data_IF_935015468716
#
_entry.id   IF_935015468716
#
_cell.length_a   1.000
_cell.length_b   1.000
_cell.length_c   1.000
_cell.angle_alpha   90.00
_cell.angle_beta   90.00
_cell.angle_gamma   90.00
#
_symmetry.space_group_name_H-M   'P 1'
#
loop_
_entity.id
_entity.type
_entity.pdbx_description
1 polymer ?
#
# COMPACT_ATOMS: atom_id res chain seq x y z
N UNK A 1 3.79 -2.68 -10.54
CA UNK A 1 3.05 -3.56 -11.07
C UNK A 1 2.33 -3.83 -12.95
N UNK A 2 2.23 -2.71 -13.39
CA UNK A 2 1.64 -2.32 -14.86
C UNK A 2 3.02 -3.55 -15.89
N UNK A 3 4.33 -3.30 -15.44
CA UNK A 3 5.56 -4.14 -16.06
C UNK A 3 5.71 -5.38 -15.99
N UNK A 4 5.11 -5.67 -14.47
CA UNK A 4 4.97 -7.39 -14.22
C UNK A 4 4.12 -8.14 -14.96
N UNK A 5 3.03 -7.79 -14.78
CA UNK A 5 1.78 -7.53 -16.43
C UNK A 5 1.96 -8.13 -17.22
N UNK A 6 2.66 -7.20 -18.03
CA UNK A 6 3.51 -7.29 -19.32
C UNK A 6 4.34 -8.27 -19.32
N UNK A 7 4.92 -9.16 -18.83
CA UNK A 7 6.08 -10.43 -18.65
C UNK A 7 7.60 -9.87 -18.58
N UNK A 8 7.84 -8.05 -18.07
CA UNK A 8 8.69 -7.92 -17.62
C UNK A 8 9.54 -8.03 -16.46
N UNK A 9 10.15 -9.04 -16.21
CA UNK A 9 10.05 -9.50 -15.01
C UNK A 9 11.38 -8.45 -14.42
N UNK A 10 12.32 -8.26 -15.01
CA UNK A 10 13.53 -7.65 -14.46
C UNK A 10 13.40 -5.97 -14.48
N UNK A 11 12.13 -5.51 -15.63
CA UNK A 11 12.16 -3.77 -15.34
C UNK A 11 11.37 -3.55 -13.78
N UNK A 12 9.98 -4.83 -13.92
CA UNK A 12 9.23 -4.82 -12.68
C UNK A 12 10.52 -4.84 -11.71
N UNK A 13 11.56 -5.70 -11.62
CA UNK A 13 12.00 -5.97 -10.33
C UNK A 13 12.91 -4.44 -10.05
N UNK A 14 13.86 -4.14 -10.92
CA UNK A 14 14.59 -3.30 -10.62
C UNK A 14 13.07 -1.98 -9.90
N UNK A 15 12.37 -1.93 -10.77
CA UNK A 15 11.05 -0.91 -10.14
C UNK A 15 10.71 -1.30 -8.54
N UNK A 16 10.71 -2.22 -8.21
CA UNK A 16 10.47 -2.34 -6.86
C UNK A 16 11.65 -2.32 -5.87
N UNK A 17 12.92 -2.46 -6.55
CA UNK A 17 14.33 -2.14 -5.85
C UNK A 17 14.05 -0.85 -5.58
N UNK A 18 13.91 0.34 -6.34
CA UNK A 18 13.97 1.00 -6.27
C UNK A 18 13.15 2.04 -5.40
N UNK A 19 11.59 1.56 -5.07
CA UNK A 19 10.62 1.36 -4.25
C UNK A 19 10.91 1.21 -3.13
N UNK A 20 11.79 -0.19 -2.66
CA UNK A 20 12.20 -0.66 -1.88
C UNK A 20 13.56 0.47 -0.97
N UNK A 21 14.46 1.20 -1.86
CA UNK A 21 15.66 1.80 -1.55
C UNK A 21 15.10 3.54 -0.80
N UNK A 22 14.07 3.92 -1.63
CA UNK A 22 13.32 4.98 -1.26
C UNK A 22 12.46 4.56 0.20
N UNK A 23 11.84 3.39 0.39
CA UNK A 23 11.12 3.04 1.77
C UNK A 23 10.71 1.69 1.90
N UNK A 24 11.34 1.21 2.75
CA UNK A 24 11.35 -0.63 3.58
C UNK A 24 9.92 -1.24 2.35
N UNK A 25 8.95 -0.10 3.17
CA UNK A 25 8.13 -0.67 2.50
C UNK A 25 7.91 -1.75 0.87
N UNK A 26 8.71 -0.68 0.79
CA UNK A 26 8.47 -1.48 -0.88
C UNK A 26 9.07 -3.22 -1.26
N UNK A 27 9.84 -3.39 0.01
CA UNK A 27 10.10 -5.19 0.32
C UNK A 27 8.93 -5.74 0.11
N UNK A 28 7.32 -5.81 0.44
CA UNK A 28 6.62 -6.30 0.64
C UNK A 28 5.90 -6.19 -0.99
N UNK A 29 6.99 -5.52 -1.73
CA UNK A 29 5.96 -6.08 -3.34
C UNK A 29 6.65 -7.27 -3.86
N UNK A 30 8.13 -7.95 -2.74
CA UNK A 30 8.57 -9.23 -3.63
C UNK A 30 7.39 -10.36 -3.79
N UNK A 31 6.61 -10.49 -2.74
CA UNK A 31 5.17 -11.55 -2.90
C UNK A 31 4.80 -11.31 -4.33
N UNK A 32 4.12 -10.47 -5.08
CA UNK A 32 4.54 -9.84 -6.80
C UNK A 32 5.09 -10.92 -7.38
N UNK A 33 6.62 -10.31 -7.20
CA UNK A 33 7.21 -11.15 -8.37
C UNK A 33 7.65 -13.05 -8.02
N UNK A 34 7.46 -13.31 -6.67
CA UNK A 34 7.30 -14.53 -6.46
C UNK A 34 6.13 -15.25 -6.64
N UNK A 35 5.22 -14.84 -6.73
CA UNK A 35 3.76 -15.47 -7.20
C UNK A 35 3.82 -15.23 -8.85
N UNK A 36 3.86 -14.36 -9.51
CA UNK A 36 4.32 -14.55 -11.01
C UNK A 36 5.25 -15.58 -11.26
N UNK A 37 6.57 -15.85 -10.68
CA UNK A 37 7.24 -16.47 -11.12
C UNK A 37 7.31 -18.58 -10.83
N UNK A 38 6.53 -18.17 -9.51
CA UNK A 38 5.65 -19.79 -9.16
C UNK A 38 4.59 -20.24 -10.15
N UNK A 39 3.79 -18.96 -10.66
CA UNK A 39 2.74 -19.25 -12.09
C UNK A 39 3.05 -19.64 -13.11
N UNK A 40 4.62 -19.03 -13.23
CA UNK A 40 5.25 -19.79 -14.95
C UNK A 40 5.20 -21.03 -14.77
N UNK A 41 6.02 -21.23 -13.29
CA UNK A 41 6.70 -22.85 -13.32
C UNK A 41 5.44 -23.69 -13.08
N UNK A 42 4.46 -23.65 -12.53
CA UNK A 42 3.02 -24.38 -12.58
C UNK A 42 2.97 -24.45 -13.85
N UNK A 43 2.74 -23.50 -14.84
CA UNK A 43 2.41 -23.56 -16.19
C UNK A 43 3.43 -24.57 -17.18
N UNK A 44 4.59 -24.02 -17.00
CA UNK A 44 5.79 -25.18 -17.40
C UNK A 44 6.27 -26.38 -17.20
N UNK A 45 5.52 -26.71 -15.91
CA UNK A 45 6.02 -28.45 -14.97
C UNK A 45 4.65 -28.97 -15.81
N UNK A 46 3.52 -28.97 -16.71
CA UNK A 46 2.92 -29.79 -17.45
C UNK A 46 3.87 -30.41 -18.95
N UNK A 47 4.53 -29.60 -19.35
CA UNK A 47 5.74 -29.39 -20.28
C UNK A 47 6.81 -29.83 -20.19
N UNK A 48 7.92 -29.27 -19.34
CA UNK A 48 9.19 -29.84 -19.21
C UNK A 48 9.45 -30.51 -18.18
N UNK A 49 10.61 -31.00 -18.06
CA UNK A 49 11.41 -31.69 -16.93
C UNK A 49 11.12 -31.25 -15.22
N UNK A 50 10.60 -31.55 -14.38
CA UNK A 50 10.43 -30.71 -13.29
C UNK A 50 11.60 -30.39 -12.45
N UNK A 51 12.85 -30.99 -12.51
CA UNK A 51 13.64 -30.67 -11.93
C UNK A 51 14.73 -29.36 -12.66
N UNK A 52 14.55 -29.14 -13.51
CA UNK A 52 15.51 -28.25 -14.28
C UNK A 52 14.65 -26.66 -14.19
N UNK A 53 12.90 -27.03 -14.15
CA UNK A 53 11.87 -25.56 -13.82
C UNK A 53 12.22 -25.42 -12.41
N UNK A 54 12.42 -26.65 -11.69
CA UNK A 54 12.23 -26.28 -9.64
C UNK A 54 14.14 -25.16 -9.28
N UNK A 55 14.70 -25.81 -10.17
CA UNK A 55 16.36 -24.86 -10.21
C UNK A 55 16.29 -23.30 -10.97
N UNK A 56 15.19 -23.52 -11.99
CA UNK A 56 15.55 -22.18 -12.50
C UNK A 56 14.32 -21.53 -11.96
N UNK A 57 13.03 -21.66 -11.05
CA UNK A 57 12.43 -20.81 -10.17
C UNK A 57 13.18 -20.33 -8.76
N UNK A 58 14.15 -21.30 -8.43
CA UNK A 58 14.82 -21.36 -7.64
C UNK A 58 15.59 -20.15 -7.54
N UNK A 59 16.65 -20.12 -8.91
CA UNK A 59 17.49 -19.22 -9.11
C UNK A 59 17.12 -17.72 -9.50
N UNK A 60 15.79 -18.04 -9.94
CA UNK A 60 14.90 -16.60 -10.91
C UNK A 60 14.27 -15.96 -8.99
N UNK A 61 13.67 -16.61 -8.13
CA UNK A 61 13.23 -16.35 -6.73
C UNK A 61 14.53 -15.55 -5.77
N UNK A 62 15.94 -16.74 -5.85
CA UNK A 62 16.78 -15.93 -5.25
C UNK A 62 17.55 -15.04 -5.59
N UNK A 63 17.62 -14.66 -7.01
CA UNK A 63 17.97 -13.44 -7.75
C UNK A 63 16.97 -12.52 -7.45
N UNK A 64 15.63 -12.45 -7.26
CA UNK A 64 14.51 -11.66 -7.40
C UNK A 64 14.24 -11.17 -5.99
N UNK A 65 15.05 -11.84 -5.01
CA UNK A 65 14.98 -11.18 -3.21
C UNK A 65 16.46 -10.58 -3.23
N UNK A 66 17.37 -11.27 -4.19
CA UNK A 66 18.62 -10.04 -3.88
C UNK A 66 18.60 -8.74 -4.61
N UNK A 67 17.78 -8.69 -5.53
CA UNK A 67 17.52 -7.41 -6.24
C UNK A 67 16.92 -6.50 -5.20
N UNK A 68 15.81 -6.88 -4.94
CA UNK A 68 14.81 -6.09 -4.18
C UNK A 68 15.71 -5.94 -2.48
N UNK A 69 16.13 -7.04 -1.96
CA UNK A 69 16.76 -6.71 -0.97
C UNK A 69 17.54 -5.70 -1.07
N UNK A 70 18.57 -5.88 -2.02
CA UNK A 70 19.72 -5.00 -1.99
C UNK A 70 19.82 -3.20 -1.34
N UNK A 71 19.02 -2.96 -1.90
CA UNK A 71 18.94 -1.66 -1.30
C UNK A 71 18.49 -1.34 0.21
N UNK A 72 17.72 -2.07 1.20
CA UNK A 72 17.33 -2.23 2.11
C UNK A 72 18.95 -2.58 2.88
N UNK A 73 19.33 -4.08 2.54
CA UNK A 73 20.38 -4.41 2.91
C UNK A 73 21.81 -2.97 3.04
N UNK A 74 21.87 -2.25 1.82
CA UNK A 74 22.50 -1.31 1.42
C UNK A 74 22.65 -0.01 3.04
N UNK A 75 21.40 -0.19 2.94
CA UNK A 75 21.10 1.31 4.41
C UNK A 75 21.15 0.28 5.55
N UNK A 76 20.91 -1.22 5.81
CA UNK A 76 21.36 -1.01 6.72
C UNK A 76 22.50 -1.04 7.34
N UNK A 77 23.71 -1.53 6.28
CA UNK A 77 24.69 -1.79 6.14
C UNK A 77 25.60 0.03 6.59
N UNK A 78 24.95 0.75 5.85
CA UNK A 78 25.44 2.45 5.96
C UNK A 78 25.13 2.73 7.56
N UNK A 79 24.18 2.11 7.98
CA UNK A 79 23.77 2.70 9.45
C UNK A 79 24.25 1.93 10.15
N UNK A 80 25.07 0.72 10.29
CA UNK A 80 25.98 0.16 10.82
C UNK A 80 26.99 0.54 11.06
N UNK A 81 27.46 0.88 9.64
CA UNK A 81 29.16 2.05 10.04
C UNK A 81 29.07 3.06 10.89
N UNK A 82 27.66 4.26 10.34
CA UNK A 82 27.13 5.09 11.14
C UNK A 82 27.37 5.21 12.63
N UNK A 83 26.51 3.98 13.38
CA UNK A 83 26.21 4.07 14.59
C UNK A 83 26.74 2.52 15.51
N UNK A 84 27.48 1.46 14.67
CA UNK A 84 28.48 0.72 15.59
C UNK A 84 29.95 0.78 15.28
N UNK A 85 30.36 1.50 14.47
CA UNK A 85 31.85 1.87 14.19
C UNK A 85 32.20 3.13 14.86
N UNK A 86 33.48 3.03 15.36
CA UNK A 86 34.13 4.01 16.29
C UNK A 86 34.61 5.38 14.82
N UNK A 87 34.58 6.40 15.05
CA UNK A 87 35.21 7.55 14.45
C UNK A 87 34.75 8.03 12.87
N UNK A 88 33.29 7.01 12.66
CA UNK A 88 32.87 7.26 11.07
C UNK A 88 31.54 8.17 10.98
N UNK A 89 31.18 8.37 12.68
CA UNK A 89 30.15 9.22 12.76
C UNK A 89 29.96 10.89 11.74
N UNK A 90 28.73 11.05 11.03
CA UNK A 90 29.06 12.16 10.56
C UNK A 90 28.52 13.29 11.40
N UNK A 91 29.09 14.49 11.29
CA UNK A 91 28.42 15.80 12.00
C UNK A 91 26.66 16.02 11.86
N UNK A 92 25.85 15.97 12.83
CA UNK A 92 24.87 16.19 12.64
C UNK A 92 24.76 17.43 12.90
N UNK A 93 23.64 17.87 11.72
CA UNK A 93 23.41 19.69 11.80
C UNK A 93 22.41 19.98 13.40
N UNK A 94 23.14 21.14 13.57
CA UNK A 94 22.46 21.47 15.08
C UNK A 94 20.92 21.60 15.15
N UNK A 95 19.87 21.40 14.37
CA UNK A 95 18.51 21.53 14.20
C UNK A 95 18.12 20.07 14.35
N UNK A 96 19.28 19.02 14.25
CA UNK A 96 18.80 17.72 14.00
C UNK A 96 19.01 17.72 15.63
N UNK A 97 20.24 17.83 15.84
CA UNK A 97 20.98 17.15 16.97
C UNK A 97 19.66 17.53 18.41
N UNK A 98 19.70 19.28 18.19
CA UNK A 98 18.15 19.63 18.88
C UNK A 98 16.54 18.86 18.90
N UNK A 99 16.51 18.31 17.73
CA UNK A 99 15.51 17.53 17.52
C UNK A 99 15.61 16.28 18.24
N UNK A 100 16.76 15.21 18.28
CA UNK A 100 17.27 14.18 19.19
C UNK A 100 17.00 14.33 19.92
N UNK A 101 17.63 15.33 20.91
CA UNK A 101 17.58 15.52 22.50
C UNK A 101 16.38 15.85 22.92
N UNK A 102 15.29 16.57 22.37
CA UNK A 102 14.08 17.28 22.31
C UNK A 102 13.21 15.82 22.59
N UNK A 103 13.85 14.46 21.75
CA UNK A 103 12.46 13.06 21.47
C UNK A 103 13.11 12.14 22.16
N UNK A 104 14.54 12.77 22.71
CA UNK A 104 15.11 11.53 23.70
C UNK A 104 15.78 10.23 22.72
N UNK A 105 15.70 10.57 21.37
CA UNK A 105 16.58 9.64 20.55
C UNK A 105 18.15 9.59 20.51
N UNK A 106 18.70 8.34 20.50
CA UNK A 106 20.10 8.38 20.73
C UNK A 106 20.84 8.96 19.20
N UNK A 107 21.96 9.69 19.75
CA UNK A 107 22.63 9.89 18.56
C UNK A 107 24.28 9.10 18.23
N UNK A 108 24.62 8.94 17.12
CA UNK A 108 25.32 7.94 16.66
C UNK A 108 26.69 8.67 18.05
N UNK A 109 26.80 9.78 18.07
CA UNK A 109 28.17 10.25 19.42
C UNK A 109 27.68 9.68 20.17
N UNK A 110 27.69 8.38 21.01
CA UNK A 110 27.38 8.00 22.62
C UNK A 110 28.17 6.50 22.53
N UNK A 111 27.48 5.66 23.61
CA UNK A 111 27.15 4.49 23.89
C UNK A 111 26.44 3.71 22.82
N UNK A 112 27.32 3.12 22.29
CA UNK A 112 27.34 1.32 21.18
C UNK A 112 25.90 1.43 21.93
N UNK A 113 24.95 1.56 20.52
CA UNK A 113 23.43 0.67 20.26
C UNK A 113 23.43 -0.96 20.75
N UNK A 114 21.97 -1.43 21.57
CA UNK A 114 21.99 -2.95 21.95
C UNK A 114 22.43 -3.53 20.53
N UNK A 115 21.39 -2.80 19.42
CA UNK A 115 21.38 -3.56 18.15
C UNK A 115 22.48 -3.97 17.78
N UNK A 116 23.58 -3.41 18.07
CA UNK A 116 25.24 -3.45 17.48
C UNK A 116 25.46 -4.91 17.92
N UNK A 117 24.81 -5.60 19.02
CA UNK A 117 25.36 -6.90 19.26
C UNK A 117 24.53 -7.76 19.13
N UNK A 118 23.33 -7.65 18.15
CA UNK A 118 22.76 -8.48 17.98
C UNK A 118 23.30 -9.26 17.05
N UNK A 119 22.54 -10.93 16.70
CA UNK A 119 23.36 -11.58 15.91
C UNK A 119 22.99 -11.26 14.29
N UNK A 120 21.90 -10.67 13.75
CA UNK A 120 21.51 -9.62 12.75
C UNK A 120 21.37 -8.14 13.63
N UNK A 121 22.33 -7.58 13.39
CA UNK A 121 22.49 -5.93 13.77
C UNK A 121 21.61 -4.70 12.59
N UNK A 122 20.11 -4.96 12.96
CA UNK A 122 18.48 -4.36 12.16
C UNK A 122 18.42 -3.10 12.71
N UNK A 123 18.64 -2.54 12.61
CA UNK A 123 18.57 -0.95 12.95
C UNK A 123 17.18 -0.70 12.90
N UNK A 124 16.55 -1.20 11.79
CA UNK A 124 15.00 -0.97 11.48
C UNK A 124 14.26 -1.98 12.39
N UNK A 125 14.81 -2.86 13.02
CA UNK A 125 13.57 -4.06 13.71
C UNK A 125 14.01 -3.13 15.34
N UNK A 126 14.75 -2.83 15.51
CA UNK A 126 15.17 -1.58 17.02
C UNK A 126 14.32 -0.51 17.21
N UNK A 127 14.66 0.14 15.78
CA UNK A 127 13.29 1.39 15.54
C UNK A 127 11.97 1.11 16.00
N UNK A 128 11.53 -0.09 15.34
CA UNK A 128 10.08 -0.43 15.24
C UNK A 128 9.78 -0.96 16.69
N UNK A 129 10.78 -1.55 17.63
CA UNK A 129 10.38 -1.88 19.02
C UNK A 129 10.53 -0.97 20.21
N UNK A 130 11.68 0.02 19.83
CA UNK A 130 12.01 0.61 21.18
C UNK A 130 11.17 2.02 20.93
N UNK A 131 11.07 3.01 19.41
CA UNK A 131 10.74 4.04 19.21
C UNK A 131 8.88 4.08 18.64
N UNK A 132 8.71 3.27 18.37
CA UNK A 132 7.54 2.83 17.41
C UNK A 132 6.96 1.44 18.22
N UNK A 133 6.99 0.88 18.81
CA UNK A 133 6.23 -0.07 19.51
C UNK A 133 5.38 -0.85 19.17
N UNK A 134 5.55 -1.26 17.86
CA UNK A 134 5.54 -2.48 17.19
C UNK A 134 5.69 -3.62 17.45
N UNK A 135 4.42 -4.53 17.86
CA UNK A 135 4.65 -5.53 17.98
C UNK A 135 2.96 -6.36 18.19
N UNK A 136 3.39 -7.51 18.15
CA UNK A 136 1.93 -8.70 18.05
C UNK A 136 1.05 -8.33 19.40
N UNK A 137 -0.33 -7.50 19.03
CA UNK A 137 -1.81 -6.80 19.83
C UNK A 137 -1.12 -5.90 20.73
N UNK A 138 0.29 -5.30 20.77
CA UNK A 138 0.51 -4.80 21.80
C UNK A 138 -0.23 -3.12 21.57
N UNK A 139 -1.30 -3.27 20.55
CA UNK A 139 -2.00 -1.70 19.85
C UNK A 139 -2.90 -1.62 20.74
N UNK A 140 -3.83 -2.74 21.19
CA UNK A 140 -5.20 -2.54 21.93
C UNK A 140 -5.41 -2.15 23.61
N UNK A 141 -5.46 -0.34 23.14
CA UNK A 141 -5.98 0.71 24.33
C UNK A 141 -7.20 1.15 23.79
N UNK A 142 -7.49 1.02 24.89
CA UNK A 142 -9.27 1.72 24.78
C UNK A 142 -8.92 3.41 24.24
N UNK A 143 -7.84 4.63 24.03
CA UNK A 143 -7.73 5.62 23.99
C UNK A 143 -7.53 5.74 22.81
N UNK A 144 -7.45 4.92 21.63
CA UNK A 144 -7.37 4.58 19.83
C UNK A 144 -8.45 4.18 19.81
N UNK A 145 -9.55 4.00 19.82
CA UNK A 145 -11.19 3.69 19.67
C UNK A 145 -11.35 4.88 18.51
N UNK A 146 -11.10 6.29 18.40
CA UNK A 146 -11.05 7.45 17.32
C UNK A 146 -10.37 7.03 15.98
N UNK A 147 -9.22 5.59 16.28
CA UNK A 147 -8.14 5.77 15.45
C UNK A 147 -8.79 4.60 14.20
N UNK A 148 -9.47 3.45 14.69
CA UNK A 148 -10.28 2.53 14.07
C UNK A 148 -11.11 2.82 13.54
N UNK A 149 -12.26 3.70 13.61
CA UNK A 149 -13.13 4.09 12.91
C UNK A 149 -12.82 5.06 11.87
N UNK A 150 -11.08 5.73 11.39
CA UNK A 150 -11.01 6.02 10.30
C UNK A 150 -10.12 4.95 9.36
N UNK A 151 -10.21 3.52 10.24
CA UNK A 151 -9.39 3.28 9.01
C UNK A 151 -10.61 1.88 8.63
N UNK A 152 -11.73 1.92 9.22
CA UNK A 152 -12.70 0.92 8.93
C UNK A 152 -13.58 1.32 7.64
N UNK A 153 -13.73 2.04 6.93
CA UNK A 153 -14.22 1.99 5.63
C UNK A 153 -13.07 1.39 4.35
N UNK A 154 -11.86 1.70 4.64
CA UNK A 154 -11.00 1.17 3.99
C UNK A 154 -10.81 -0.69 4.13
N UNK A 155 -11.08 -1.08 5.66
CA UNK A 155 -10.82 -2.91 5.94
C UNK A 155 -12.74 -2.65 5.24
N UNK A 156 -13.42 -2.91 5.32
CA UNK A 156 -14.92 -2.62 5.03
C UNK A 156 -15.20 -2.89 3.47
N UNK A 157 -14.37 -2.18 2.76
CA UNK A 157 -13.79 -2.40 1.48
C UNK A 157 -13.24 -3.69 1.00
N UNK A 158 -12.15 -3.69 2.12
CA UNK A 158 -11.38 -4.72 1.62
C UNK A 158 -11.87 -6.18 1.16
N UNK A 159 -12.64 -6.42 2.84
CA UNK A 159 -13.58 -7.50 3.49
C UNK A 159 -14.46 -7.76 2.09
N UNK A 160 -15.18 -6.68 1.66
CA UNK A 160 -16.64 -6.86 0.95
C UNK A 160 -16.10 -7.14 -0.37
N UNK A 161 -14.74 -6.49 -1.05
CA UNK A 161 -14.14 -7.04 -2.00
C UNK A 161 -13.47 -8.52 -2.05
N UNK A 162 -13.44 -9.15 -0.61
CA UNK A 162 -13.23 -10.41 -0.55
C UNK A 162 -14.07 -11.31 -0.80
N UNK A 163 -14.98 -10.97 0.05
CA UNK A 163 -16.20 -11.38 -0.39
C UNK A 163 -16.64 -12.25 -1.54
N UNK A 164 -16.90 -11.05 -2.05
CA UNK A 164 -17.60 -10.93 -3.78
C UNK A 164 -16.87 -11.29 -4.52
N UNK A 165 -15.09 -11.58 -4.15
CA UNK A 165 -14.43 -12.09 -5.26
C UNK A 165 -14.45 -13.77 -4.95
N UNK A 166 -14.74 -14.12 -3.74
CA UNK A 166 -14.49 -15.62 -2.81
C UNK A 166 -15.77 -16.65 -3.35
N UNK A 167 -16.89 -15.82 -3.15
CA UNK A 167 -17.97 -16.48 -3.39
C UNK A 167 -18.16 -16.10 -5.06
N UNK A 168 -17.47 -15.54 -6.00
CA UNK A 168 -17.79 -16.03 -7.19
C UNK A 168 -16.71 -16.93 -7.88
N UNK A 169 -15.15 -16.90 -7.32
CA UNK A 169 -14.19 -17.80 -7.59
C UNK A 169 -14.28 -18.65 -6.95
N UNK A 170 -14.82 -19.40 -6.13
CA UNK A 170 -14.44 -20.38 -4.94
C UNK A 170 -13.29 -21.37 -5.25
N UNK A 171 -13.31 -22.43 -6.18
CA UNK A 171 -11.98 -23.06 -6.56
C UNK A 171 -11.08 -22.81 -7.15
N UNK A 172 -10.98 -21.22 -7.83
CA UNK A 172 -9.60 -20.41 -7.98
C UNK A 172 -9.37 -19.84 -7.14
N UNK A 173 -9.49 -19.49 -6.01
CA UNK A 173 -8.91 -18.97 -4.82
C UNK A 173 -8.67 -20.05 -4.02
N UNK A 174 -9.01 -21.72 -4.20
CA UNK A 174 -8.75 -22.76 -3.23
C UNK A 174 -7.13 -23.18 -3.91
N UNK A 175 -7.21 -23.00 -5.55
CA UNK A 175 -6.00 -23.05 -6.31
C UNK A 175 -4.97 -22.47 -6.23
N UNK A 176 -4.95 -21.35 -5.22
CA UNK A 176 -4.48 -19.89 -5.33
C UNK A 176 -4.14 -19.03 -6.88
N UNK A 177 -4.77 -19.15 -7.57
CA UNK A 177 -4.74 -18.75 -8.94
C UNK A 177 -3.56 -19.40 -9.32
N UNK A 178 -3.06 -20.58 -9.34
CA UNK A 178 -1.89 -21.47 -9.58
C UNK A 178 -2.63 -22.39 -10.98
N UNK A 179 -3.99 -22.68 -11.52
CA UNK A 179 -4.02 -23.94 -12.11
C UNK A 179 -5.29 -22.95 -13.16
N UNK A 180 -4.95 -22.49 -14.20
CA UNK A 180 -6.02 -22.19 -15.22
C UNK A 180 -6.54 -23.22 -15.25
N UNK A 181 -7.68 -23.50 -15.52
CA UNK A 181 -9.05 -24.48 -16.30
C UNK A 181 -8.32 -24.38 -17.76
N UNK A 182 -7.84 -25.26 -18.46
CA UNK A 182 -7.64 -24.96 -20.28
C UNK A 182 -9.00 -25.68 -20.50
N UNK A 183 -9.77 -25.69 -20.23
CA UNK A 183 -11.02 -26.39 -20.65
C UNK A 183 -12.38 -25.50 -20.85
N UNK A 184 -12.30 -24.28 -20.48
CA UNK A 184 -12.84 -23.16 -20.19
C UNK A 184 -12.19 -22.05 -21.74
N UNK A 185 -11.41 -22.06 -22.03
CA UNK A 185 -10.84 -21.74 -23.44
C UNK A 185 -11.43 -21.27 -24.43
N UNK A 186 -12.35 -21.83 -24.91
CA UNK A 186 -13.36 -22.12 -25.90
C UNK A 186 -14.85 -21.24 -25.82
N UNK A 187 -14.89 -20.40 -25.04
CA UNK A 187 -15.91 -20.42 -24.36
C UNK A 187 -16.36 -19.21 -23.35
N UNK A 188 -16.30 -18.04 -23.63
CA UNK A 188 -15.99 -16.81 -22.79
C UNK A 188 -14.64 -15.77 -22.69
N UNK A 189 -15.05 -14.82 -23.16
CA UNK A 189 -13.62 -13.75 -22.87
C UNK A 189 -13.47 -13.74 -21.74
N UNK A 190 -12.38 -13.12 -20.95
CA UNK A 190 -12.50 -13.39 -19.45
C UNK A 190 -13.23 -12.13 -19.06
N UNK A 191 -14.18 -12.01 -18.24
CA UNK A 191 -14.52 -10.20 -17.56
C UNK A 191 -14.02 -9.56 -17.05
N UNK A 192 -14.45 -8.73 -18.39
CA UNK A 192 -13.21 -7.38 -17.80
C UNK A 192 -13.68 -6.36 -16.89
N UNK A 193 -12.50 -6.62 -15.97
CA UNK A 193 -13.09 -5.67 -14.69
C UNK A 193 -12.43 -6.54 -13.44
N UNK A 194 -13.09 -6.13 -12.25
CA UNK A 194 -12.34 -6.36 -11.00
C UNK A 194 -12.47 -8.33 -10.54
N UNK A 195 -13.95 -9.09 -11.15
CA UNK A 195 -13.92 -10.32 -11.12
C UNK A 195 -12.60 -10.72 -12.18
N UNK A 196 -11.78 -10.73 -13.15
CA UNK A 196 -10.75 -11.37 -13.48
C UNK A 196 -9.58 -11.40 -12.78
N UNK A 197 -9.46 -13.01 -13.42
CA UNK A 197 -8.16 -14.12 -12.53
C UNK A 197 -7.07 -13.10 -12.03
N UNK A 198 -7.24 -12.15 -13.10
CA UNK A 198 -5.79 -11.22 -12.50
C UNK A 198 -5.58 -10.41 -11.24
N UNK A 199 -6.82 -9.81 -10.95
CA UNK A 199 -6.87 -9.24 -9.69
C UNK A 199 -6.79 -9.83 -8.52
N UNK A 200 -7.11 -11.37 -8.37
CA UNK A 200 -7.08 -12.31 -7.75
C UNK A 200 -5.40 -12.21 -6.35
N UNK A 201 -4.15 -11.61 -6.89
CA UNK A 201 -2.70 -11.75 -6.47
C UNK A 201 -3.03 -10.08 -5.51
N UNK A 202 -3.63 -8.91 -6.24
CA UNK A 202 -3.67 -7.88 -5.37
C UNK A 202 -4.47 -8.13 -4.58
N UNK A 203 -5.62 -9.03 -4.42
CA UNK A 203 -6.65 -8.85 -3.66
C UNK A 203 -6.09 -10.28 -2.14
N UNK A 204 -4.91 -10.87 -2.40
CA UNK A 204 -4.30 -11.68 -1.21
C UNK A 204 -3.79 -10.92 -0.89
N UNK A 205 -2.54 -9.54 -1.59
CA UNK A 205 -1.75 -8.83 -0.93
C UNK A 205 -2.70 -7.73 0.05
N UNK A 206 -3.85 -7.17 -0.44
CA UNK A 206 -4.61 -6.55 0.12
C UNK A 206 -5.01 -7.05 1.62
N UNK A 207 -5.61 -8.39 1.90
CA UNK A 207 -5.47 -9.01 2.44
C UNK A 207 -4.65 -9.02 3.90
N UNK A 208 -3.88 -9.44 2.91
CA UNK A 208 -2.37 -10.02 3.74
C UNK A 208 -1.56 -8.64 4.54
N UNK A 209 -1.74 -7.12 4.15
CA UNK A 209 -1.73 -6.04 4.44
C UNK A 209 -2.75 -5.57 5.49
N UNK A 210 -3.81 -5.75 5.12
CA UNK A 210 -4.79 -6.07 6.51
C UNK A 210 -4.66 -6.27 7.75
N UNK A 211 -4.47 -7.65 7.54
CA UNK A 211 -4.38 -8.59 8.29
C UNK A 211 -3.19 -8.55 9.31
N UNK A 212 -1.86 -8.02 8.44
CA UNK A 212 -0.64 -7.41 8.91
C UNK A 212 -0.79 -5.96 9.84
N UNK A 213 -1.42 -5.09 9.22
CA UNK A 213 -1.92 -3.77 9.75
C UNK A 213 -2.58 -3.84 10.91
N UNK A 214 -3.90 -4.95 10.89
CA UNK A 214 -4.10 -4.82 12.17
C UNK A 214 -3.48 -5.35 13.20
N UNK A 215 -2.72 -6.46 13.00
CA UNK A 215 -2.15 -7.40 14.10
C UNK A 215 -0.79 -6.59 14.74
N UNK A 216 -0.45 -6.00 13.76
CA UNK A 216 1.61 -5.71 14.29
C UNK A 216 1.51 -4.04 13.76
N UNK A 217 0.85 -3.09 12.86
CA UNK A 217 0.95 -1.94 12.31
C UNK A 217 0.87 -0.80 14.04
N UNK A 218 1.99 -0.25 14.67
CA UNK A 218 1.27 0.91 15.48
C UNK A 218 1.40 1.97 14.66
N UNK A 219 0.94 3.37 14.80
CA UNK A 219 1.14 4.79 15.24
C UNK A 219 0.57 5.20 16.23
N UNK A 220 0.22 5.52 17.25
CA UNK A 220 -0.36 5.93 18.26
C UNK A 220 1.23 7.10 19.41
N UNK A 221 0.88 8.66 18.68
CA UNK A 221 2.30 9.20 19.51
C UNK A 221 1.42 9.80 20.52
N UNK A 222 1.49 9.45 21.74
CA UNK A 222 1.79 10.14 22.50
C UNK A 222 2.63 9.18 23.85
N UNK A 223 3.71 9.46 24.52
CA UNK A 223 4.20 9.25 25.87
C UNK A 223 5.61 9.21 26.33
N UNK A 224 6.30 10.23 26.09
CA UNK A 224 7.03 10.61 27.62
C UNK A 224 6.73 11.63 27.59
N UNK A 225 6.21 12.52 28.69
CA UNK A 225 6.11 13.49 29.35
C UNK A 225 7.57 14.22 29.42
N UNK A 226 7.95 15.19 28.82
CA UNK A 226 8.91 16.26 28.96
C UNK A 226 7.61 17.64 28.51
N UNK A 227 7.22 18.17 29.71
CA UNK A 227 6.69 19.64 30.10
C UNK A 227 8.17 20.50 29.39
N UNK A 228 7.99 21.06 28.46
CA UNK A 228 8.82 22.48 28.00
C UNK A 228 8.54 22.87 26.32
N UNK A 229 8.04 24.21 26.40
CA UNK A 229 8.39 24.91 25.47
C UNK A 229 9.37 25.07 24.28
N UNK A 230 9.31 23.98 23.29
CA UNK A 230 9.99 24.13 22.20
C UNK A 230 10.63 25.70 21.35
N UNK A 231 11.15 26.57 21.86
CA UNK A 231 11.66 28.20 21.50
C UNK A 231 11.90 28.14 19.95
N UNK A 232 10.93 28.17 18.96
CA UNK A 232 11.02 27.41 17.71
C UNK A 232 9.22 28.41 17.61
N UNK A 233 8.68 28.66 18.77
CA UNK A 233 7.17 29.41 18.39
C UNK A 233 6.86 30.76 18.67
N UNK A 234 8.38 31.13 18.51
CA UNK A 234 7.41 32.76 18.79
C UNK A 234 7.77 33.68 17.28
N UNK A 235 7.50 33.31 16.33
CA UNK A 235 7.06 34.00 15.26
C UNK A 235 5.90 33.50 14.30
N UNK A 236 5.64 32.54 14.94
CA UNK A 236 3.82 32.04 13.87
C UNK A 236 3.34 31.29 14.73
N UNK A 237 2.23 31.47 15.58
CA UNK A 237 1.00 31.18 16.51
C UNK A 237 0.52 29.48 16.08
N UNK A 238 1.08 28.93 16.53
CA UNK A 238 0.52 27.37 15.83
C UNK A 238 0.97 26.56 17.14
N UNK A 239 0.07 25.89 18.31
CA UNK A 239 -0.06 24.58 19.02
C UNK A 239 -0.26 23.92 18.18
N UNK A 240 0.75 22.55 18.57
CA UNK A 240 0.21 21.04 18.19
C UNK A 240 1.18 20.30 16.97
N UNK A 241 2.32 20.21 16.91
CA UNK A 241 2.35 19.11 15.77
C UNK A 241 1.86 17.87 16.42
N UNK A 242 0.84 16.92 16.32
CA UNK A 242 0.42 15.90 16.35
C UNK A 242 0.53 14.78 15.60
N UNK A 243 1.68 13.86 16.02
CA UNK A 243 1.75 12.36 15.73
C UNK A 243 0.36 11.97 14.60
N UNK A 244 0.45 11.26 13.18
CA UNK A 244 -0.44 10.48 12.80
C UNK A 244 -0.81 9.72 13.00
N UNK A 245 -2.01 9.62 13.51
CA UNK A 245 -2.89 8.35 13.93
C UNK A 245 -2.89 7.24 13.45
N UNK A 246 -2.82 6.23 13.83
CA UNK A 246 -2.06 4.99 13.38
C UNK A 246 -2.50 4.13 12.35
N UNK A 247 -4.11 4.56 11.75
CA UNK A 247 -5.21 4.02 11.15
C UNK A 247 -4.97 4.71 9.56
N UNK A 248 -4.57 6.09 10.32
CA UNK A 248 -3.95 6.84 8.99
C UNK A 248 -2.31 5.95 7.71
N UNK A 249 -1.68 5.85 8.97
CA UNK A 249 -0.79 5.01 7.58
C UNK A 249 -0.87 3.55 7.35
N UNK A 250 -2.35 2.76 8.29
CA UNK A 250 -2.63 1.84 7.69
C UNK A 250 -3.61 2.30 5.95
N UNK A 251 -4.21 2.91 6.35
CA UNK A 251 -5.08 3.02 4.79
C UNK A 251 -3.91 3.72 3.44
N UNK A 252 -2.88 4.24 3.80
CA UNK A 252 -1.77 4.65 3.05
C UNK A 252 -1.43 3.78 2.93
N UNK A 253 -0.85 3.01 3.78
CA UNK A 253 0.18 1.70 3.59
C UNK A 253 -0.76 0.88 2.34
N UNK A 254 -2.05 0.39 2.70
CA UNK A 254 -2.99 -0.48 1.70
C UNK A 254 -3.14 0.85 0.29
N UNK A 255 -3.51 2.02 0.34
CA UNK A 255 -3.88 3.11 -0.72
C UNK A 255 -2.56 2.80 -1.35
N UNK A 256 -1.37 2.67 -1.29
CA UNK A 256 0.47 2.77 -1.83
C UNK A 256 0.26 1.51 -2.47
N UNK A 257 0.31 0.32 -1.40
CA UNK A 257 0.52 -1.10 -1.96
C UNK A 257 -0.62 -1.78 -2.29
N UNK A 258 -1.51 -1.05 -2.94
CA UNK A 258 -2.53 -2.46 -3.48
C UNK A 258 -4.02 -1.80 -4.54
N UNK A 259 -3.89 -2.00 -5.70
CA UNK A 259 -4.73 -1.14 -6.55
C UNK A 259 -6.57 -1.27 -5.83
N UNK A 260 -6.90 -2.53 -4.91
CA UNK A 260 -8.00 -3.29 -4.98
C UNK A 260 -8.79 -1.87 -3.91
N UNK A 261 -8.09 -1.27 -3.54
CA UNK A 261 -9.40 0.04 -2.82
C UNK A 261 -9.46 1.06 -4.04
N UNK A 262 -9.01 1.00 -5.08
CA UNK A 262 -9.39 1.74 -6.33
C UNK A 262 -10.25 0.65 -7.28
N UNK A 263 -10.24 -0.11 -7.56
CA UNK A 263 -10.48 -0.88 -8.17
C UNK A 263 -12.11 -1.55 -7.90
N UNK A 264 -12.24 -1.87 -7.09
CA UNK A 264 -13.33 -2.52 -6.07
C UNK A 264 -14.58 -1.28 -6.05
N UNK A 265 -14.10 0.19 -5.55
CA UNK A 265 -15.30 1.06 -5.56
C UNK A 265 -15.24 1.55 -7.01
N UNK A 266 -14.99 1.25 -7.77
CA UNK A 266 -14.86 2.10 -9.54
C UNK A 266 -15.82 0.20 -9.84
N UNK A 267 -15.39 -0.88 -9.57
CA UNK A 267 -16.80 -1.95 -10.24
C UNK A 267 -18.20 -1.46 -9.61
N UNK A 268 -17.66 -1.40 -8.26
CA UNK A 268 -19.43 -1.00 -7.90
C UNK A 268 -20.07 0.38 -8.19
N UNK A 269 -19.06 1.35 -8.55
CA UNK A 269 -20.21 2.62 -9.33
C UNK A 269 -20.52 2.15 -10.60
N UNK A 270 -19.92 1.32 -11.27
CA UNK A 270 -20.28 0.63 -12.62
C UNK A 270 -21.14 -0.01 -12.64
N UNK A 271 -21.48 -0.76 -11.45
CA UNK A 271 -22.55 -2.20 -11.61
C UNK A 271 -24.09 -1.16 -10.91
N UNK A 272 -23.76 -0.01 -10.31
CA UNK A 272 -24.68 0.75 -9.35
C UNK A 272 -25.63 1.73 -10.32
N UNK A 273 -24.42 2.52 -11.54
CA UNK A 273 -24.37 3.74 -12.28
C UNK A 273 -25.00 3.53 -13.64
N UNK A 274 -25.77 3.31 -14.48
CA UNK A 274 -26.26 3.18 -15.43
C UNK A 274 -25.28 4.37 -16.37
N UNK A 275 -25.20 5.16 -15.96
CA UNK A 275 -24.14 6.51 -16.69
C UNK A 275 -22.92 6.05 -16.95
N UNK A 276 -22.56 5.02 -16.09
CA UNK A 276 -21.12 4.48 -16.90
C UNK A 276 -20.67 3.04 -17.51
N UNK A 277 -22.46 2.51 -17.01
CA UNK A 277 -22.25 1.32 -17.90
C UNK A 277 -22.20 1.42 -19.25
N UNK A 278 -22.88 2.65 -19.90
CA UNK A 278 -22.96 3.10 -21.18
C UNK A 278 -21.30 3.41 -21.94
N UNK A 279 -20.33 4.02 -21.19
CA UNK A 279 -19.22 4.39 -21.48
C UNK A 279 -18.47 2.96 -21.91
N UNK A 280 -18.50 1.86 -21.67
CA UNK A 280 -17.44 0.95 -22.02
C UNK A 280 -18.52 -0.01 -23.42
N UNK A 281 -19.60 0.35 -23.24
CA UNK A 281 -20.26 -0.18 -24.74
C UNK A 281 -19.97 0.14 -26.35
N UNK A 282 -19.58 1.65 -26.05
CA UNK A 282 -19.01 2.26 -27.10
C UNK A 282 -17.47 2.08 -26.95
N UNK A 283 -17.03 1.72 -28.26
CA UNK A 283 -15.16 1.65 -28.26
C UNK A 283 -15.22 2.90 -28.95
N UNK A 284 -14.41 3.53 -27.85
CA UNK A 284 -13.67 4.69 -28.51
C UNK A 284 -13.07 4.55 -30.12
N UNK A 285 -14.17 4.86 -30.41
CA UNK A 285 -14.10 5.84 -32.42
C UNK A 285 -14.21 7.31 -32.02
N UNK A 286 -12.90 8.08 -32.50
CA UNK A 286 -13.71 9.29 -32.81
C UNK A 286 -14.02 9.32 -34.07
N UNK A 287 -15.17 9.57 -33.67
CA UNK A 287 -16.25 10.19 -34.21
C UNK A 287 -16.19 11.24 -34.94
N UNK A 288 -15.73 11.76 -35.84
CA UNK A 288 -15.91 12.89 -36.49
C UNK A 288 -17.23 13.03 -37.16
N UNK A 289 -18.32 14.04 -36.99
CA UNK A 289 -19.30 13.83 -37.35
C UNK A 289 -20.58 14.00 -36.41
N UNK A 290 -21.06 15.65 -36.63
CA UNK A 290 -21.99 15.84 -35.82
C UNK A 290 -23.27 15.33 -35.00
N UNK A 291 -23.01 16.00 -33.70
CA UNK A 291 -23.90 15.54 -32.70
C UNK A 291 -25.03 16.87 -32.78
N UNK A 292 -26.34 17.04 -33.09
CA UNK A 292 -27.35 17.48 -32.89
C UNK A 292 -27.36 18.95 -31.15
N UNK A 293 -27.84 19.52 -30.84
CA UNK A 293 -27.92 20.44 -30.18
C UNK A 293 -28.59 20.28 -29.49
N UNK A 294 -28.30 19.82 -27.90
CA UNK A 294 -28.63 19.52 -26.67
C UNK A 294 -28.38 18.56 -25.72
N UNK A 295 -27.56 18.15 -26.18
CA UNK A 295 -26.97 17.35 -24.36
C UNK A 295 -25.47 17.44 -24.48
N UNK A 296 -25.10 18.16 -23.53
CA UNK A 296 -24.06 18.19 -23.20
C UNK A 296 -23.78 17.19 -22.15
N UNK A 297 -23.39 16.23 -23.03
CA UNK A 297 -22.20 14.97 -22.33
C UNK A 297 -21.45 15.65 -21.43
N UNK A 298 -21.26 15.73 -20.28
CA UNK A 298 -20.39 15.78 -19.40
C UNK A 298 -19.52 15.24 -19.46
N UNK A 299 -17.79 15.36 -20.31
CA UNK A 299 -16.95 15.38 -20.46
C UNK A 299 -16.30 14.53 -19.02
N UNK A 300 -16.42 14.84 -18.16
CA UNK A 300 -16.26 13.82 -17.06
C UNK A 300 -17.56 12.89 -16.47
N UNK A 301 -17.87 11.92 -16.15
CA UNK A 301 -18.71 11.03 -15.92
C UNK A 301 -18.54 11.62 -14.28
N UNK A 302 -18.17 11.28 -13.40
CA UNK A 302 -17.94 11.95 -12.23
C UNK A 302 -18.74 13.23 -12.35
N UNK A 303 -17.90 13.81 -12.68
CA UNK A 303 -18.65 15.48 -12.37
C UNK A 303 -19.99 15.28 -12.53
N UNK A 304 -20.51 14.48 -13.64
CA UNK A 304 -21.87 14.18 -13.78
C UNK A 304 -22.83 13.30 -12.87
N UNK A 305 -22.45 12.55 -11.88
CA UNK A 305 -22.39 11.70 -10.91
C UNK A 305 -22.49 12.84 -9.66
N UNK A 306 -21.78 13.78 -9.60
CA UNK A 306 -21.93 14.31 -8.42
C UNK A 306 -22.92 15.98 -8.55
N UNK A 307 -22.77 16.52 -9.35
CA UNK A 307 -24.63 17.12 -10.26
C UNK A 307 -25.42 16.64 -9.62
N UNK A 308 -25.66 14.98 -9.87
CA UNK A 308 -26.96 14.53 -10.06
C UNK A 308 -26.99 13.45 -8.55
N UNK A 309 -26.15 13.65 -7.79
CA UNK A 309 -25.88 13.00 -6.03
C UNK A 309 -27.01 12.95 -5.77
N UNK A 310 -28.16 12.95 -5.41
CA UNK A 310 -29.66 13.11 -5.37
C UNK A 310 -30.34 11.74 -5.34
N UNK A 311 -29.81 11.57 -7.15
CA UNK A 311 -30.46 10.45 -7.86
C UNK A 311 -29.19 8.93 -8.21
N UNK A 312 -28.82 9.09 -7.66
CA UNK A 312 -27.57 8.18 -7.55
C UNK A 312 -27.75 6.82 -6.49
N UNK A 313 -27.26 5.67 -6.88
CA UNK A 313 -27.35 4.91 -5.40
C UNK A 313 -26.58 5.31 -4.04
N UNK A 314 -27.69 4.65 -3.30
CA UNK A 314 -27.04 4.57 -1.58
C UNK A 314 -25.59 4.40 -1.73
N UNK A 315 -25.06 3.47 -2.51
CA UNK A 315 -23.78 2.76 -2.54
C UNK A 315 -22.85 3.73 -3.44
N UNK A 316 -23.70 4.57 -3.92
CA UNK A 316 -22.24 5.42 -5.00
C UNK A 316 -22.49 6.27 -4.24
N UNK A 317 -23.24 7.00 -3.23
CA UNK A 317 -23.07 8.49 -2.63
C UNK A 317 -22.81 8.03 -1.00
N UNK A 318 -22.13 6.37 -0.64
CA UNK A 318 -21.31 6.46 0.12
C UNK A 318 -20.04 6.54 -0.32
N UNK A 319 -19.65 5.85 -1.26
CA UNK A 319 -18.51 6.18 -2.12
C UNK A 319 -18.12 7.10 -2.25
N UNK A 320 -18.47 7.85 -2.98
CA UNK A 320 -18.11 9.29 -3.78
C UNK A 320 -17.93 10.37 -2.25
N UNK A 321 -18.75 10.28 -1.44
CA UNK A 321 -18.87 10.70 -0.07
C UNK A 321 -17.75 10.51 0.73
N UNK A 322 -17.25 9.13 0.47
CA UNK A 322 -15.93 8.81 1.66
C UNK A 322 -14.45 9.23 1.07
N UNK A 323 -14.65 9.60 -0.59
CA UNK A 323 -13.58 9.99 -1.51
C UNK A 323 -13.28 11.11 -1.16
N UNK A 324 -14.34 12.32 -1.57
CA UNK A 324 -14.89 13.96 -1.49
C UNK A 324 -14.50 14.39 -0.12
N UNK A 325 -14.78 13.31 0.74
CA UNK A 325 -14.57 13.64 2.55
C UNK A 325 -13.41 13.73 2.61
N UNK A 326 -12.38 12.16 2.58
CA UNK A 326 -11.15 12.05 2.86
C UNK A 326 -10.32 13.34 2.09
N UNK A 327 -10.27 13.67 1.18
CA UNK A 327 -10.10 14.74 0.29
C UNK A 327 -9.82 16.32 0.88
N UNK A 328 -11.32 16.60 1.30
CA UNK A 328 -11.57 17.63 1.39
C UNK A 328 -10.73 17.70 3.24
N UNK A 329 -11.08 16.92 3.77
CA UNK A 329 -10.00 17.02 5.44
C UNK A 329 -8.77 16.37 4.82
N UNK A 330 -7.97 15.98 3.86
CA UNK A 330 -6.99 16.06 3.43
C UNK A 330 -6.19 18.16 3.38
N UNK A 331 -6.79 18.25 2.38
CA UNK A 331 -6.48 19.82 2.07
C UNK A 331 -6.60 20.59 3.06
N UNK A 332 -7.31 20.55 4.51
CA UNK A 332 -7.96 21.01 5.61
C UNK A 332 -6.59 20.97 6.58
N UNK A 333 -6.26 19.80 6.55
CA UNK A 333 -5.19 19.37 7.49
C UNK A 333 -3.80 19.79 7.10
N UNK A 334 -3.61 19.71 5.41
CA UNK A 334 -2.43 19.91 5.37
C UNK A 334 -2.21 21.64 4.87
N UNK A 335 -4.27 22.64 4.65
CA UNK A 335 -3.26 23.69 4.83
C UNK A 335 -3.14 24.03 6.07
N UNK A 336 -3.26 23.24 7.22
CA UNK A 336 -3.20 23.87 8.78
C UNK A 336 -1.63 22.95 9.10
N UNK A 337 -0.77 22.70 8.45
CA UNK A 337 0.61 21.82 8.21
C UNK A 337 0.70 20.68 9.48
N UNK A 338 -1.12 19.68 9.65
CA UNK A 338 -1.10 18.89 10.35
C UNK A 338 -0.70 17.57 9.13
N UNK A 339 -0.17 16.64 9.49
CA UNK A 339 0.72 15.49 8.57
C UNK A 339 -0.46 15.00 8.11
N UNK A 340 -1.18 15.48 6.69
CA UNK A 340 -1.51 14.36 6.06
C UNK A 340 -1.24 14.72 4.54
N UNK A 341 -1.56 13.27 3.86
CA UNK A 341 -1.50 12.66 2.68
C UNK A 341 -2.64 12.03 2.25
#
# INVERSE_FOLDING_TARGET
>A
MGQLERGQSWTSGLLFALATGVRSNGLVSVGFLIHSQCRGFFSSLMVLNPLRQLLKLMCSVFLSMLILGLPFALFQYYAYTQFCQPGSAHSIPKPLLQLALDKGYRIAEGNKPPWCSWELPLIYSYIQDVYWNIGFLRYYELKQVPNFLLATPVAILVAWATWTYVTTHPWFCLTLGMRRNKNNETLEKPDPGFLSPQVFVYLVHAVALLLFGCLCMHVQTEGKRGRETSTFGCLLHVPHWGSLPATQVLTRFLGSSTPIVYWFPAHLLQDQEPLLRSLETVPWKPLAGDSPPGQKVSRNSIMGLLYNWKTCSRVTQCILGYFLTYWLLGLLLHCNFLPWT
#
